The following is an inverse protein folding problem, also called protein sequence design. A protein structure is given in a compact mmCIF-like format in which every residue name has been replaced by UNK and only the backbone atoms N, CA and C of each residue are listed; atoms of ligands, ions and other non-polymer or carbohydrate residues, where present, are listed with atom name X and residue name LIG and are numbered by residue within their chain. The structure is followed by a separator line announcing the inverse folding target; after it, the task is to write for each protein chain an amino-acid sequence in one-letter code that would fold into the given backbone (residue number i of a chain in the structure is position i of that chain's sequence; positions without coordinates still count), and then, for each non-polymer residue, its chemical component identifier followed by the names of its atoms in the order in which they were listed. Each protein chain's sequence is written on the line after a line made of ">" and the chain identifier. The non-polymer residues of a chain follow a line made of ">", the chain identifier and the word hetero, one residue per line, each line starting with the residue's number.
data_IF_585518994486
#
_entry.id   IF_585518994486
#
_cell.length_a   1.000
_cell.length_b   1.000
_cell.length_c   1.000
_cell.angle_alpha   90.00
_cell.angle_beta   90.00
_cell.angle_gamma   90.00
#
_symmetry.space_group_name_H-M   'P 1'
#
loop_
_entity.id
_entity.type
_entity.pdbx_description
1 polymer ?
#
# COMPACT_ATOMS: atom_id res chain seq x y z
N UNK A 1 -6.30 12.29 4.27
CA UNK A 1 -6.82 11.01 3.87
C UNK A 1 -4.92 10.75 3.18
N UNK A 2 -4.71 11.64 1.65
CA UNK A 2 -3.61 11.62 1.24
C UNK A 2 -2.78 12.86 1.22
N UNK A 3 -1.98 12.74 2.51
CA UNK A 3 -0.98 14.17 3.35
C UNK A 3 0.42 13.39 2.76
N UNK A 4 0.89 12.59 2.12
CA UNK A 4 2.32 11.95 2.33
C UNK A 4 2.81 11.97 0.89
N UNK A 5 2.71 12.71 -0.30
CA UNK A 5 2.70 12.30 -1.40
C UNK A 5 2.08 11.14 -2.06
N UNK A 6 1.38 10.48 -1.48
CA UNK A 6 0.07 9.14 -1.55
C UNK A 6 0.05 9.20 -3.62
N UNK A 7 -0.38 8.17 -4.09
CA UNK A 7 -0.89 8.10 -5.47
C UNK A 7 -1.91 6.89 -5.62
N UNK A 8 -2.94 7.30 -6.01
CA UNK A 8 -3.85 5.98 -5.97
C UNK A 8 -3.69 5.74 -7.45
N UNK A 9 -3.62 4.66 -8.27
CA UNK A 9 -3.49 4.24 -9.85
C UNK A 9 -4.74 3.81 -10.11
N UNK A 10 -5.80 4.00 -10.47
CA UNK A 10 -7.25 3.47 -11.06
C UNK A 10 -6.97 3.06 -12.30
N UNK A 11 -7.95 2.51 -12.60
CA UNK A 11 -8.09 1.89 -14.09
C UNK A 11 -8.95 2.69 -14.69
N UNK A 12 -8.68 2.51 -16.30
CA UNK A 12 -9.25 3.71 -16.92
C UNK A 12 -10.72 3.11 -17.05
N UNK A 13 -11.41 1.88 -16.69
CA UNK A 13 -12.63 2.24 -16.63
C UNK A 13 -13.05 1.61 -15.98
N UNK A 14 -14.14 2.00 -14.68
CA UNK A 14 -14.58 1.89 -13.37
C UNK A 14 -13.54 2.52 -12.69
N UNK A 15 -13.20 3.62 -12.69
CA UNK A 15 -11.75 4.71 -11.79
C UNK A 15 -12.89 4.85 -10.48
N UNK A 16 -14.33 5.12 -10.78
CA UNK A 16 -15.10 5.52 -8.97
C UNK A 16 -15.55 4.20 -8.33
N UNK A 17 -15.14 2.82 -8.85
CA UNK A 17 -15.45 1.83 -8.16
C UNK A 17 -14.66 1.34 -7.64
N UNK A 18 -13.12 1.62 -8.39
CA UNK A 18 -11.87 1.30 -7.44
C UNK A 18 -11.65 2.02 -6.31
N UNK A 19 -12.04 3.78 -6.73
CA UNK A 19 -11.66 4.54 -5.55
C UNK A 19 -12.41 4.24 -4.53
N UNK A 20 -13.52 3.81 -4.58
CA UNK A 20 -14.40 3.52 -3.25
C UNK A 20 -14.28 2.32 -2.64
N UNK A 21 -13.58 1.44 -3.59
CA UNK A 21 -12.66 0.27 -2.84
C UNK A 21 -11.90 0.60 -1.83
N UNK A 22 -10.63 1.88 -2.54
CA UNK A 22 -9.79 2.15 -1.17
C UNK A 22 -10.21 3.03 -0.37
N UNK A 23 -11.46 3.44 -0.59
CA UNK A 23 -11.65 4.66 0.53
C UNK A 23 -12.64 3.59 1.44
N UNK A 24 -13.18 2.36 1.05
CA UNK A 24 -13.92 1.30 1.89
C UNK A 24 -12.59 0.62 2.48
N UNK A 25 -11.98 0.48 1.99
CA UNK A 25 -10.43 -0.47 2.89
C UNK A 25 -9.55 0.36 3.52
N UNK A 26 -9.66 1.71 3.56
CA UNK A 26 -9.21 2.73 4.80
C UNK A 26 -9.94 3.00 5.76
N UNK A 27 -11.25 3.21 5.39
CA UNK A 27 -12.02 2.68 6.62
C UNK A 27 -12.23 1.57 7.41
N UNK A 28 -12.10 0.82 6.93
CA UNK A 28 -12.16 -0.57 7.93
C UNK A 28 -10.62 -0.90 8.43
N UNK A 29 -9.74 -0.76 8.04
CA UNK A 29 -7.84 -1.10 7.88
C UNK A 29 -6.85 -0.22 7.89
N UNK A 30 -7.36 1.43 7.91
CA UNK A 30 -6.39 2.22 7.77
C UNK A 30 -5.65 2.39 6.49
N UNK A 31 -5.74 2.03 6.00
CA UNK A 31 -4.95 1.65 4.58
C UNK A 31 -3.85 2.76 4.50
N UNK A 32 -4.53 3.84 4.40
CA UNK A 32 -3.69 4.88 3.85
C UNK A 32 -3.07 5.88 5.30
N UNK A 33 -3.29 5.65 5.77
CA UNK A 33 -2.40 5.94 7.47
C UNK A 33 -0.95 4.84 7.52
N UNK A 34 -1.20 3.45 7.02
CA UNK A 34 -0.07 2.50 7.16
C UNK A 34 1.20 3.82 6.06
N UNK A 35 2.20 3.11 6.08
CA UNK A 35 3.55 4.05 5.02
C UNK A 35 3.59 3.51 3.69
N UNK A 36 2.15 3.42 3.10
CA UNK A 36 2.62 3.30 1.73
C UNK A 36 2.94 4.38 0.59
N UNK A 37 3.45 4.53 -0.01
CA UNK A 37 3.62 5.32 -1.12
C UNK A 37 2.56 5.19 -2.19
N UNK A 38 1.51 3.95 -2.86
CA UNK A 38 1.70 3.72 -3.80
C UNK A 38 0.08 2.60 -3.78
N UNK A 39 -1.05 2.96 -3.94
CA UNK A 39 -2.09 1.86 -4.16
C UNK A 39 -2.53 2.14 -5.46
N UNK A 40 -2.21 0.56 -6.42
CA UNK A 40 -2.20 0.69 -7.79
C UNK A 40 -3.37 -0.75 -8.02
N UNK A 41 -4.39 -0.29 -8.72
CA UNK A 41 -6.10 -0.88 -8.70
C UNK A 41 -6.06 -0.79 -10.27
N UNK A 42 -5.38 -0.88 -11.24
CA UNK A 42 -4.85 -0.67 -12.57
C UNK A 42 -5.71 -2.59 -13.30
N UNK A 43 -5.11 -2.93 -12.17
CA UNK A 43 -6.13 -4.63 -12.38
C UNK A 43 -6.26 -4.75 -11.72
N UNK A 44 -7.81 -5.09 -11.40
CA UNK A 44 -8.91 -5.09 -10.31
C UNK A 44 -8.94 -6.14 -9.52
N UNK A 45 -8.08 -7.24 -10.24
CA UNK A 45 -7.88 -8.66 -9.53
C UNK A 45 -6.60 -8.83 -9.44
N UNK A 46 -5.76 -8.01 -9.31
CA UNK A 46 -4.20 -8.07 -8.78
C UNK A 46 -3.97 -6.21 -8.18
N UNK A 47 -5.07 -5.83 -7.29
CA UNK A 47 -4.59 -4.88 -6.40
C UNK A 47 -2.95 -4.97 -5.63
N UNK A 48 -2.04 -4.08 -6.20
CA UNK A 48 -1.02 -3.68 -5.73
C UNK A 48 -0.80 -2.52 -4.77
N UNK A 49 0.26 -2.83 -3.44
CA UNK A 49 0.63 -1.99 -2.48
C UNK A 49 2.12 -1.72 -2.93
N UNK A 50 2.38 -0.42 -2.80
CA UNK A 50 4.23 -0.22 -2.87
C UNK A 50 4.41 0.35 -1.45
N UNK A 51 5.27 0.07 -0.60
CA UNK A 51 5.50 0.66 0.48
C UNK A 51 6.45 1.56 0.40
N UNK A 52 6.66 2.92 1.45
CA UNK A 52 7.53 3.91 1.09
C UNK A 52 8.80 3.27 1.16
N UNK A 53 10.02 4.12 0.85
CA UNK A 53 11.63 3.86 1.09
C UNK A 53 11.97 3.27 2.38
N UNK A 54 10.94 4.44 3.23
CA UNK A 54 11.46 4.20 4.59
C UNK A 54 10.62 2.68 5.15
N UNK A 55 9.84 2.38 5.26
CA UNK A 55 9.29 1.16 5.09
C UNK A 55 9.57 0.01 4.79
N UNK A 56 10.05 0.14 3.41
CA UNK A 56 11.33 -1.01 3.09
C UNK A 56 12.21 -1.59 3.51
N UNK A 57 13.38 0.29 3.92
CA UNK A 57 14.14 0.44 4.45
C UNK A 57 14.18 -0.84 6.01
N UNK A 58 12.90 -0.34 6.59
CA UNK A 58 12.34 -1.07 8.35
C UNK A 58 11.85 -2.38 7.62
N UNK A 59 11.06 -2.88 6.33
CA UNK A 59 11.09 -4.19 6.73
C UNK A 59 12.33 -5.44 5.68
N UNK A 60 13.14 -4.75 5.58
CA UNK A 60 14.07 -5.20 5.19
C UNK A 60 15.35 -5.75 6.55
N UNK A 61 15.62 -4.64 7.31
CA UNK A 61 16.11 -5.20 8.60
C UNK A 61 15.60 -5.61 9.32
N UNK A 62 14.20 -5.94 9.55
CA UNK A 62 13.43 -6.74 10.42
C UNK A 62 13.49 -8.26 10.07
N UNK A 63 13.76 -8.26 8.54
CA UNK A 63 13.53 -9.62 8.12
C UNK A 63 15.21 -9.92 8.28
N UNK A 64 16.00 -9.23 8.16
CA UNK A 64 17.43 -9.29 8.61
C UNK A 64 18.00 -10.22 9.81
N UNK A 65 17.17 -9.33 10.60
CA UNK A 65 17.21 -9.85 12.22
C UNK A 65 16.38 -11.47 12.29
N UNK A 66 15.52 -11.65 12.08
CA UNK A 66 14.93 -12.70 12.04
C UNK A 66 15.78 -13.79 11.16
N UNK A 67 16.03 -13.37 10.13
CA UNK A 67 16.91 -14.51 10.00
C UNK A 67 18.57 -14.59 11.09
N UNK A 68 18.79 -13.84 11.42
CA UNK A 68 19.98 -13.69 12.14
C UNK A 68 19.81 -14.33 13.86
N UNK A 69 18.69 -14.48 14.07
CA UNK A 69 18.40 -14.55 15.51
C UNK A 69 18.22 -16.78 15.51
N UNK A 70 18.40 -17.40 14.34
CA UNK A 70 18.17 -18.71 14.41
C UNK A 70 19.28 -19.29 14.17
N UNK A 71 20.88 -18.48 14.34
CA UNK A 71 21.73 -19.23 13.44
C UNK A 71 22.88 -19.31 14.39
#
# INVERSE_FOLDING_TARGET
>A
VLDRDQTIRLPEEGALAALRRVMALHSAEELLERDVAVVDLRDPERPMLRLSDHAQGELIRLRAIMMGEDA
#
